data_IF_739174736671
#
_entry.id   IF_739174736671
#
_cell.length_a   1.000
_cell.length_b   1.000
_cell.length_c   1.000
_cell.angle_alpha   90.00
_cell.angle_beta   90.00
_cell.angle_gamma   90.00
#
_symmetry.space_group_name_H-M   'P 1'
#
loop_
_entity.id
_entity.type
_entity.pdbx_description
1 polymer ?
#
# COMPACT_ATOMS: atom_id res chain seq x y z
N UNK A 1 -3.17 15.54 -41.57
CA UNK A 1 -3.44 16.09 -39.96
C UNK A 1 -4.54 15.95 -39.41
N UNK A 2 -4.03 15.37 -38.27
CA UNK A 2 -4.85 14.74 -36.89
C UNK A 2 -5.66 13.25 -37.47
N UNK A 3 -5.17 11.85 -36.84
CA UNK A 3 -4.82 11.90 -35.48
C UNK A 3 -5.38 10.97 -34.87
N UNK A 4 -5.04 9.98 -34.93
CA UNK A 4 -5.46 8.67 -33.96
C UNK A 4 -4.53 8.42 -33.34
N UNK A 5 -4.42 9.59 -31.83
CA UNK A 5 -3.55 8.82 -30.84
C UNK A 5 -4.78 7.55 -30.65
N UNK A 6 -4.03 6.39 -30.95
CA UNK A 6 -4.14 5.04 -30.45
C UNK A 6 -3.68 5.39 -28.77
N UNK A 7 -5.51 5.25 -27.91
CA UNK A 7 -5.35 5.64 -26.41
C UNK A 7 -4.82 4.21 -25.84
N UNK A 8 -3.30 4.24 -26.09
CA UNK A 8 -2.66 3.09 -25.64
C UNK A 8 -3.18 3.11 -23.52
N UNK A 9 -4.27 2.25 -23.76
CA UNK A 9 -4.68 2.13 -22.29
C UNK A 9 -3.49 0.90 -21.48
N UNK A 10 -2.63 2.16 -20.88
CA UNK A 10 -1.80 1.42 -20.09
C UNK A 10 -2.19 0.62 -18.58
N UNK A 11 -2.41 -0.93 -18.50
CA UNK A 11 -2.81 -1.33 -17.57
C UNK A 11 -2.24 -0.51 -16.15
N UNK A 12 -3.05 0.31 -14.92
CA UNK A 12 -2.82 0.63 -13.75
C UNK A 12 -1.71 0.02 -13.13
N UNK A 13 -1.13 -1.39 -13.43
CA UNK A 13 -0.42 -1.81 -12.84
C UNK A 13 0.01 -3.30 -14.52
N UNK A 14 1.27 -3.85 -14.56
CA UNK A 14 1.84 -4.13 -15.94
C UNK A 14 1.56 -5.79 -14.61
N UNK A 15 1.30 -6.82 -15.02
CA UNK A 15 1.01 -8.30 -14.80
C UNK A 15 3.12 -8.51 -14.40
N UNK A 16 2.49 -9.61 -13.51
CA UNK A 16 3.89 -9.82 -12.95
C UNK A 16 4.78 -10.99 -14.15
N UNK A 17 4.23 -11.47 -14.55
CA UNK A 17 4.41 -12.40 -15.90
C UNK A 17 5.15 -11.71 -17.18
N UNK A 18 4.05 -10.68 -17.31
CA UNK A 18 4.52 -9.87 -18.53
C UNK A 18 5.87 -9.08 -17.70
N UNK A 19 5.87 -8.86 -16.69
CA UNK A 19 7.31 -7.91 -16.03
C UNK A 19 8.43 -9.35 -16.29
N UNK A 20 8.16 -10.70 -15.69
CA UNK A 20 9.27 -11.24 -15.54
C UNK A 20 9.57 -11.68 -16.94
N UNK A 21 9.07 -12.03 -17.87
CA UNK A 21 9.70 -12.26 -18.96
C UNK A 21 10.29 -11.01 -19.41
N UNK A 22 10.12 -9.76 -19.07
CA UNK A 22 11.06 -8.46 -19.91
C UNK A 22 12.76 -8.63 -18.85
N UNK A 23 12.20 -9.11 -18.15
CA UNK A 23 13.43 -9.40 -16.88
C UNK A 23 14.73 -10.16 -17.37
N UNK A 24 13.59 -11.73 -17.82
CA UNK A 24 14.22 -12.32 -18.82
C UNK A 24 15.09 -12.42 -19.67
N UNK A 25 14.12 -11.22 -20.44
CA UNK A 25 15.10 -10.78 -21.78
C UNK A 25 16.41 -9.89 -21.99
N UNK A 26 15.91 -8.97 -20.58
CA UNK A 26 17.40 -7.79 -20.33
C UNK A 26 18.45 -9.05 -19.73
N UNK A 27 18.35 -10.08 -19.09
CA UNK A 27 19.12 -10.90 -18.23
C UNK A 27 19.79 -12.10 -19.79
N UNK A 28 19.39 -12.07 -20.73
CA UNK A 28 19.81 -12.88 -21.99
C UNK A 28 20.63 -12.02 -22.56
N UNK A 29 20.89 -10.58 -21.88
CA UNK A 29 21.41 -9.55 -22.47
C UNK A 29 20.83 -8.65 -23.92
N UNK A 30 19.69 -8.85 -23.96
CA UNK A 30 18.92 -7.97 -24.86
C UNK A 30 19.09 -6.35 -24.57
N UNK A 31 19.51 -5.45 -25.42
CA UNK A 31 19.04 -3.89 -24.91
C UNK A 31 17.77 -3.59 -24.62
N UNK A 32 17.66 -2.24 -23.51
CA UNK A 32 16.82 -2.21 -22.72
C UNK A 32 15.77 -1.05 -23.85
N UNK A 33 16.34 -0.61 -24.49
CA UNK A 33 15.28 0.53 -25.93
C UNK A 33 14.90 -0.85 -26.94
N UNK A 34 15.54 -1.73 -27.22
CA UNK A 34 14.93 -2.89 -28.13
C UNK A 34 13.73 -3.24 -27.50
N UNK A 35 13.49 -3.63 -25.99
CA UNK A 35 12.95 -4.29 -25.39
C UNK A 35 11.39 -3.78 -25.34
N UNK A 36 11.98 -2.03 -25.24
CA UNK A 36 10.84 -1.20 -24.75
C UNK A 36 10.23 -0.79 -25.90
N UNK A 37 10.65 -0.56 -26.90
CA UNK A 37 9.85 -0.04 -28.11
C UNK A 37 9.10 -1.59 -28.59
N UNK A 38 9.79 -2.96 -28.78
CA UNK A 38 9.19 -3.90 -28.95
C UNK A 38 7.47 -4.42 -28.31
N UNK A 39 7.54 -4.02 -26.69
CA UNK A 39 6.72 -3.91 -25.59
C UNK A 39 6.04 -3.38 -25.73
N UNK A 40 5.92 -2.25 -26.07
CA UNK A 40 5.24 -1.00 -25.86
C UNK A 40 5.76 0.13 -24.65
N UNK A 41 6.78 -0.58 -23.72
CA UNK A 41 6.80 0.16 -22.50
C UNK A 41 8.14 1.31 -22.43
N UNK A 42 8.28 1.91 -21.67
CA UNK A 42 9.15 2.85 -21.30
C UNK A 42 10.51 2.06 -20.95
N UNK A 43 11.92 2.44 -21.56
CA UNK A 43 13.27 2.22 -21.10
C UNK A 43 12.90 2.32 -19.76
N UNK A 44 12.63 3.56 -18.74
CA UNK A 44 12.61 3.81 -17.18
C UNK A 44 12.07 2.84 -16.23
N UNK A 45 10.45 2.44 -17.02
CA UNK A 45 10.06 1.29 -16.67
C UNK A 45 10.95 0.24 -16.72
N UNK A 46 11.18 -0.22 -17.33
CA UNK A 46 12.06 -1.77 -17.24
C UNK A 46 13.48 -1.06 -16.51
N UNK A 47 14.29 -0.63 -16.29
CA UNK A 47 15.46 -0.16 -15.37
C UNK A 47 14.20 0.36 -14.13
N UNK A 48 13.62 0.04 -13.66
CA UNK A 48 13.11 0.22 -12.60
C UNK A 48 12.27 -1.28 -11.97
N UNK A 49 11.77 -1.56 -13.13
CA UNK A 49 12.00 -3.39 -12.82
C UNK A 49 12.67 -4.33 -12.09
N UNK A 50 13.86 -3.88 -12.94
CA UNK A 50 15.43 -4.39 -12.89
C UNK A 50 15.85 -4.44 -11.65
N UNK A 51 16.33 -2.75 -11.16
CA UNK A 51 16.55 -2.18 -9.82
C UNK A 51 15.62 -2.98 -9.28
N UNK A 52 14.29 -3.34 -8.80
CA UNK A 52 13.69 -3.72 -7.90
C UNK A 52 13.92 -5.04 -7.64
N UNK A 53 14.13 -5.79 -8.72
CA UNK A 53 14.52 -7.61 -9.01
C UNK A 53 15.90 -7.61 -8.35
N UNK A 54 16.83 -6.71 -8.56
CA UNK A 54 18.16 -6.83 -7.87
C UNK A 54 18.12 -6.50 -6.16
N UNK A 55 17.05 -5.77 -6.19
CA UNK A 55 16.63 -5.67 -4.35
C UNK A 55 16.47 -6.86 -3.94
N UNK A 56 15.32 -7.33 -4.54
CA UNK A 56 14.61 -8.28 -4.66
C UNK A 56 15.30 -9.36 -4.25
N UNK A 57 16.19 -9.92 -4.76
CA UNK A 57 17.60 -10.73 -5.18
C UNK A 57 18.23 -10.37 -4.05
N UNK A 58 18.67 -9.03 -3.16
CA UNK A 58 19.77 -8.72 -2.32
C UNK A 58 21.07 -8.64 -3.16
N UNK A 59 20.93 -8.31 -4.18
CA UNK A 59 22.05 -7.99 -4.98
C UNK A 59 22.01 -6.44 -4.83
N UNK A 60 21.51 -5.62 -4.49
CA UNK A 60 21.47 -4.25 -4.40
C UNK A 60 20.92 -3.64 -2.89
N UNK A 61 21.27 -2.90 -2.29
CA UNK A 61 20.37 -2.43 -1.33
C UNK A 61 19.65 -1.45 -1.43
N UNK A 62 18.19 -1.90 -0.72
CA UNK A 62 17.13 -0.94 -0.88
C UNK A 62 15.57 -1.74 -0.10
N UNK A 63 14.87 -1.13 -0.13
CA UNK A 63 13.65 -2.00 0.30
C UNK A 63 13.36 -2.95 -0.14
N UNK A 64 12.70 -4.46 0.29
CA UNK A 64 12.60 -5.23 -0.67
C UNK A 64 10.90 -5.02 -1.08
N UNK A 65 10.34 -5.97 -2.02
CA UNK A 65 8.89 -5.67 -2.41
C UNK A 65 8.38 -6.40 -1.52
N UNK A 66 8.81 -7.74 -0.72
CA UNK A 66 8.23 -8.07 0.22
C UNK A 66 8.19 -7.03 1.85
N UNK A 67 9.43 -6.51 2.04
CA UNK A 67 9.27 -6.10 3.17
C UNK A 67 8.48 -4.72 2.97
N UNK A 68 8.35 -4.17 1.61
CA UNK A 68 7.04 -3.27 1.74
C UNK A 68 5.88 -3.75 1.76
N UNK A 69 5.61 -4.86 1.26
CA UNK A 69 4.18 -5.32 1.41
C UNK A 69 4.33 -5.58 3.39
N UNK A 70 4.91 -6.44 4.02
CA UNK A 70 4.78 -6.36 5.37
C UNK A 70 4.66 -5.12 6.10
N UNK A 71 5.20 -4.11 5.97
CA UNK A 71 5.33 -2.88 6.35
C UNK A 71 3.87 -2.08 5.87
N UNK A 72 3.27 -2.52 4.73
CA UNK A 72 1.79 -1.88 4.84
C UNK A 72 0.92 -2.31 5.09
N UNK A 73 1.13 -3.21 5.54
CA UNK A 73 0.13 -4.78 5.85
C UNK A 73 -0.05 -4.35 7.55
N UNK A 74 1.22 -3.88 8.07
CA UNK A 74 1.48 -3.54 9.78
C UNK A 74 0.78 -2.14 9.75
N UNK A 75 0.96 -1.30 8.78
CA UNK A 75 0.58 0.15 9.25
C UNK A 75 -1.10 -0.28 9.15
N UNK A 76 -1.75 -0.95 7.65
CA UNK A 76 -2.96 -1.04 7.75
C UNK A 76 -3.31 -1.87 9.05
N UNK A 77 -3.14 -3.13 9.43
CA UNK A 77 -3.42 -3.57 11.07
C UNK A 77 -3.61 -2.25 12.11
N UNK A 78 -2.44 -1.51 12.52
CA UNK A 78 -2.30 -0.62 13.54
C UNK A 78 -3.35 0.25 13.29
N UNK A 79 -3.71 1.02 12.23
CA UNK A 79 -5.12 1.94 11.99
C UNK A 79 -6.37 1.08 12.06
N UNK A 80 -6.60 -0.04 11.77
CA UNK A 80 -7.53 -0.90 12.05
C UNK A 80 -8.12 -0.91 13.27
N UNK A 81 -6.72 -1.26 14.37
CA UNK A 81 -6.32 -1.40 15.80
C UNK A 81 -7.09 -0.07 16.58
N UNK A 82 -6.23 1.08 16.37
CA UNK A 82 -6.86 2.31 16.75
C UNK A 82 -7.89 2.78 16.53
N UNK A 83 -8.29 2.51 15.32
CA UNK A 83 -10.22 2.75 15.19
C UNK A 83 -11.22 2.06 16.53
N UNK A 84 -10.59 0.62 16.83
CA UNK A 84 -11.23 0.19 17.25
C UNK A 84 -11.27 0.27 18.76
N UNK A 85 -9.94 0.73 19.19
CA UNK A 85 -9.63 1.22 20.51
C UNK A 85 -10.63 2.05 20.41
N UNK A 86 -10.62 3.57 19.96
CA UNK A 86 -10.96 4.79 19.59
C UNK A 86 -12.71 4.15 20.12
N UNK A 87 -13.41 3.56 19.41
CA UNK A 87 -14.80 3.04 19.61
C UNK A 87 -14.90 2.14 20.80
N UNK A 88 -13.97 1.52 21.50
CA UNK A 88 -14.10 0.89 22.78
C UNK A 88 -14.05 1.18 23.89
N UNK A 89 -12.94 2.97 23.23
CA UNK A 89 -13.12 4.06 24.79
C UNK A 89 -14.70 4.87 24.92
N UNK A 90 -14.48 5.03 24.02
CA UNK A 90 -16.06 5.86 23.54
C UNK A 90 -17.48 4.78 24.19
N UNK A 91 -17.34 3.86 23.84
CA UNK A 91 -18.33 3.06 24.39
C UNK A 91 -18.10 2.59 26.42
N UNK A 92 -17.08 2.38 26.69
CA UNK A 92 -16.94 3.00 28.37
C UNK A 92 -17.29 4.18 28.08
N UNK A 93 -16.54 5.13 27.51
CA UNK A 93 -17.25 6.22 28.39
C UNK A 93 -18.60 6.31 28.73
N UNK A 94 -19.50 5.72 27.65
CA UNK A 94 -20.64 6.52 27.93
C UNK A 94 -21.07 5.60 29.20
N UNK A 95 -20.80 4.13 28.88
CA UNK A 95 -21.40 3.33 30.09
C UNK A 95 -21.12 3.77 31.59
N UNK A 96 -19.58 4.67 31.52
CA UNK A 96 -19.25 4.83 33.09
C UNK A 96 -20.56 6.29 32.73
N UNK A 97 -20.73 7.25 32.41
CA UNK A 97 -21.47 8.00 32.59
C UNK A 97 -22.74 7.45 32.70
N UNK A 98 -23.43 6.26 32.60
CA UNK A 98 -24.62 5.64 32.98
C UNK A 98 -24.61 5.23 34.32
N UNK A 99 -23.74 4.56 34.72
CA UNK A 99 -23.24 4.29 35.79
C UNK A 99 -23.41 5.08 36.98
N UNK A 100 -22.77 6.38 36.52
CA UNK A 100 -22.55 7.49 37.77
C UNK A 100 -24.12 8.32 38.24
N UNK A 101 -24.32 7.89 39.45
CA UNK A 101 -25.99 8.29 39.86
C UNK A 101 -25.64 9.45 40.21
N UNK A 102 -26.07 10.75 38.94
CA UNK A 102 -25.75 11.94 39.43
C UNK A 102 -26.98 12.32 39.70
N UNK A 103 -27.99 11.88 40.58
CA UNK A 103 -28.75 12.10 40.80
C UNK A 103 -29.55 11.82 42.38
N UNK A 104 -28.91 12.22 43.08
CA UNK A 104 -28.69 12.29 45.11
C UNK A 104 -28.32 13.25 45.48
N UNK A 105 -29.07 14.40 44.74
CA UNK A 105 -29.00 15.70 45.53
C UNK A 105 -30.44 16.31 46.33
N UNK A 106 -30.81 16.06 47.38
CA UNK A 106 -31.58 16.53 48.22
C UNK A 106 -32.32 15.84 49.18
N UNK A 107 -32.21 15.86 50.33
CA UNK A 107 -32.57 15.93 51.81
C UNK A 107 -31.96 15.67 53.22
N UNK A 108 -31.57 16.70 53.73
CA UNK A 108 -31.32 16.55 55.00
C UNK A 108 -31.26 18.16 56.24
N UNK A 109 -32.88 18.16 55.81
CA UNK A 109 -32.98 19.82 56.40
C UNK A 109 -33.45 19.26 57.93
N UNK A 110 -32.97 20.31 58.91
CA UNK A 110 -33.32 20.11 60.18
C UNK A 110 -33.19 18.81 61.03
N UNK A 111 -32.40 19.11 62.09
CA UNK A 111 -33.33 18.95 63.72
C UNK A 111 -32.01 19.82 64.74
#
# INVERSE_FOLDING_TARGET
MSGTDEEVIVPRRYPVEFRRKVLDLTEAGRPVAEIAVQLGVTAQTVYNWRNQDQIDRCVRAGVSTSESAELSAARKRIRELETELEIARRANGLLKAQTDPKGGGRSSRRS
#
